data_IF_630818867263
#
_entry.id   IF_630818867263
#
_cell.length_a   1.000
_cell.length_b   1.000
_cell.length_c   1.000
_cell.angle_alpha   90.00
_cell.angle_beta   90.00
_cell.angle_gamma   90.00
#
_symmetry.space_group_name_H-M   'P 1'
#
loop_
_entity.id
_entity.type
_entity.pdbx_description
1 polymer ?
#
# COMPACT_ATOMS: atom_id res chain seq x y z
N UNK A 1 9.13 -8.56 -8.21
CA UNK A 1 7.88 -7.56 -7.33
C UNK A 1 8.18 -6.87 -6.08
N UNK A 2 7.62 -6.07 -5.95
CA UNK A 2 7.81 -5.11 -5.07
C UNK A 2 6.94 -4.70 -3.48
N UNK A 3 7.89 -5.35 -2.48
CA UNK A 3 6.71 -5.88 -1.50
C UNK A 3 6.55 -4.83 -0.31
N UNK A 4 6.72 -3.44 -1.07
CA UNK A 4 6.11 -2.25 0.06
C UNK A 4 4.52 -1.69 0.12
N UNK A 5 3.92 -2.87 -0.21
CA UNK A 5 2.28 -2.79 -0.02
C UNK A 5 2.04 -4.25 -0.67
N UNK A 6 1.50 -4.70 0.29
CA UNK A 6 0.85 -5.91 0.06
C UNK A 6 -0.38 -6.36 0.84
N UNK A 7 -1.51 -7.63 -0.40
CA UNK A 7 -2.46 -8.35 0.53
C UNK A 7 -1.93 -9.65 1.02
N UNK A 8 -2.19 -9.60 2.57
CA UNK A 8 -1.93 -11.18 3.11
C UNK A 8 -3.42 -11.41 3.34
N UNK A 9 -3.18 -12.93 2.88
CA UNK A 9 -3.92 -13.85 3.71
C UNK A 9 -3.17 -14.70 4.78
N UNK A 10 -2.94 -14.30 5.72
CA UNK A 10 -2.12 -14.67 7.29
C UNK A 10 -2.74 -16.19 7.20
N UNK A 11 -3.80 -16.75 7.63
CA UNK A 11 -4.15 -17.90 7.44
C UNK A 11 -3.67 -18.76 6.65
N UNK A 12 -4.22 -19.16 5.47
CA UNK A 12 -3.39 -19.18 4.40
C UNK A 12 -2.32 -19.67 4.47
N UNK A 13 -1.03 -18.27 4.55
CA UNK A 13 0.39 -17.72 4.74
C UNK A 13 0.78 -19.15 5.70
N UNK A 14 0.05 -19.43 6.92
CA UNK A 14 0.23 -20.37 8.04
C UNK A 14 0.06 -21.98 7.07
N UNK A 15 -1.35 -22.10 6.71
CA UNK A 15 -1.43 -23.45 6.26
C UNK A 15 -0.65 -23.76 5.18
N UNK A 16 0.06 -23.43 4.27
CA UNK A 16 0.84 -23.47 3.18
C UNK A 16 2.74 -23.53 3.82
N UNK A 17 3.03 -23.16 5.20
CA UNK A 17 3.88 -23.14 6.09
C UNK A 17 5.06 -22.18 4.86
N UNK A 18 4.63 -21.41 4.14
CA UNK A 18 5.15 -20.74 3.53
C UNK A 18 6.75 -20.16 3.98
N UNK A 19 6.74 -19.67 5.72
CA UNK A 19 8.01 -19.05 6.29
C UNK A 19 9.10 -20.64 6.33
N UNK A 20 8.69 -21.73 6.65
CA UNK A 20 9.58 -22.86 6.32
C UNK A 20 10.09 -22.44 4.92
N UNK A 21 9.42 -23.13 4.24
CA UNK A 21 10.12 -22.54 2.99
C UNK A 21 10.89 -21.08 2.30
N UNK A 22 10.54 -20.33 3.05
CA UNK A 22 11.50 -19.26 3.05
C UNK A 22 12.90 -19.01 3.89
N UNK A 23 12.62 -19.40 4.97
CA UNK A 23 13.72 -20.03 5.46
C UNK A 23 14.97 -21.04 4.68
N UNK A 24 14.27 -22.07 4.35
CA UNK A 24 14.87 -23.12 2.83
C UNK A 24 15.78 -22.27 1.60
N UNK A 25 14.94 -21.63 1.38
CA UNK A 25 15.48 -20.08 0.65
C UNK A 25 16.83 -19.43 0.63
N UNK A 26 16.32 -19.25 2.31
CA UNK A 26 17.33 -18.23 2.67
C UNK A 26 18.64 -18.67 3.44
N UNK A 27 18.84 -20.10 3.33
CA UNK A 27 19.95 -20.89 3.89
C UNK A 27 20.54 -20.90 2.24
N UNK A 28 19.83 -20.93 1.13
CA UNK A 28 20.24 -21.63 0.50
C UNK A 28 20.75 -20.33 -0.65
N UNK A 29 20.33 -18.83 -0.63
CA UNK A 29 21.00 -18.05 -0.94
C UNK A 29 21.61 -16.98 -0.24
N UNK A 30 21.51 -17.06 1.04
CA UNK A 30 21.99 -15.91 2.43
C UNK A 30 23.17 -14.86 2.04
N UNK A 31 24.32 -15.65 1.05
CA UNK A 31 25.21 -14.94 0.47
C UNK A 31 24.92 -14.20 -0.57
N UNK A 32 23.87 -14.62 -1.74
CA UNK A 32 23.26 -13.51 -2.63
C UNK A 32 21.83 -12.54 -2.63
N UNK A 33 21.73 -12.69 -1.53
CA UNK A 33 20.48 -11.55 -0.99
C UNK A 33 20.63 -10.29 -1.10
N UNK A 34 20.55 -9.53 -2.29
CA UNK A 34 20.62 -8.61 -2.39
C UNK A 34 19.88 -7.31 -2.45
N UNK A 35 18.81 -7.73 -1.84
CA UNK A 35 17.55 -6.96 -1.18
C UNK A 35 16.73 -7.29 -0.23
N UNK A 36 17.28 -8.18 0.63
CA UNK A 36 16.80 -8.91 2.10
C UNK A 36 15.30 -9.54 1.82
N UNK A 37 14.39 -9.49 2.52
CA UNK A 37 13.38 -10.24 2.82
C UNK A 37 12.59 -9.95 0.83
N UNK A 38 12.91 -8.64 0.44
CA UNK A 38 12.17 -8.47 -1.24
C UNK A 38 12.75 -9.55 -2.15
N UNK A 39 13.81 -9.77 -1.84
CA UNK A 39 14.59 -11.18 -2.85
C UNK A 39 14.06 -12.20 -2.12
N UNK A 40 13.79 -12.63 -0.72
CA UNK A 40 13.07 -13.84 -0.66
C UNK A 40 12.19 -13.87 -0.76
N UNK A 41 11.10 -13.47 -0.80
CA UNK A 41 9.73 -12.99 -1.67
C UNK A 41 9.72 -13.43 -3.03
N UNK A 42 10.47 -12.76 -3.52
CA UNK A 42 10.73 -12.77 -5.22
C UNK A 42 11.08 -14.15 -5.30
N UNK A 43 12.27 -14.65 -5.18
CA UNK A 43 12.20 -16.23 -5.08
C UNK A 43 11.21 -17.28 -4.87
N UNK A 44 10.64 -16.95 -3.10
CA UNK A 44 9.34 -17.65 -3.07
C UNK A 44 8.25 -18.17 -4.32
N UNK A 45 7.53 -16.74 -5.18
CA UNK A 45 6.88 -16.55 -5.64
C UNK A 45 7.31 -16.77 -7.25
N UNK A 46 8.67 -16.83 -7.65
CA UNK A 46 8.92 -17.26 -8.47
C UNK A 46 8.70 -18.81 -8.65
N UNK A 47 9.08 -19.65 -7.59
CA UNK A 47 8.60 -20.92 -7.42
C UNK A 47 6.66 -21.68 -7.12
N UNK A 48 6.56 -20.42 -6.59
CA UNK A 48 5.25 -20.44 -6.49
C UNK A 48 4.09 -19.80 -7.04
N UNK A 49 4.02 -19.41 -7.98
CA UNK A 49 3.38 -18.56 -9.00
C UNK A 49 1.64 -18.47 -9.00
N UNK A 50 0.88 -19.92 -8.89
CA UNK A 50 -0.18 -19.70 -8.40
C UNK A 50 -0.50 -19.60 -6.66
N UNK A 51 0.03 -18.97 -5.97
CA UNK A 51 0.02 -18.16 -5.00
C UNK A 51 0.04 -16.90 -4.78
N UNK A 52 0.35 -16.62 -5.39
CA UNK A 52 0.54 -14.61 -6.08
C UNK A 52 -0.81 -14.19 -6.74
N UNK A 53 -1.26 -13.43 -5.86
CA UNK A 53 -2.13 -12.78 -7.09
C UNK A 53 -1.31 -10.91 -7.43
N UNK A 54 -0.92 -10.86 -8.81
CA UNK A 54 -0.69 -10.51 -8.99
C UNK A 54 -1.36 -9.02 -9.61
N UNK A 55 -1.56 -7.64 -9.11
CA UNK A 55 -1.82 -6.84 -9.17
C UNK A 55 -1.47 -5.55 -9.42
N UNK A 56 -2.40 -4.54 -10.43
CA UNK A 56 -1.98 -3.57 -11.28
C UNK A 56 -1.17 -2.53 -10.77
N UNK A 57 -0.15 -1.80 -11.61
CA UNK A 57 1.13 -0.82 -11.00
C UNK A 57 0.76 0.59 -10.67
N UNK A 58 -0.78 0.71 -10.44
CA UNK A 58 -1.19 2.06 -9.93
C UNK A 58 -1.54 1.79 -8.12
N UNK A 59 -1.72 0.71 -7.86
CA UNK A 59 -1.53 0.42 -6.72
C UNK A 59 -0.32 0.19 -5.71
N UNK A 60 0.78 0.41 -6.72
CA UNK A 60 2.29 0.61 -6.41
C UNK A 60 3.19 1.59 -6.72
N UNK A 61 2.57 2.28 -6.97
CA UNK A 61 2.95 3.58 -7.64
C UNK A 61 4.18 3.89 -7.64
N UNK A 62 5.71 3.99 -8.41
CA UNK A 62 6.94 4.05 -7.78
C UNK A 62 7.80 4.97 -8.57
N UNK A 63 8.62 5.94 -8.41
CA UNK A 63 9.35 6.99 -9.40
C UNK A 63 9.94 6.16 -10.36
N UNK A 64 10.30 4.50 -10.17
CA UNK A 64 10.91 4.18 -11.84
C UNK A 64 9.14 4.68 -12.80
N UNK A 65 8.37 4.44 -12.15
CA UNK A 65 7.35 4.63 -13.54
C UNK A 65 7.10 5.50 -14.38
N UNK A 66 7.65 6.64 -13.75
CA UNK A 66 7.73 8.06 -14.50
C UNK A 66 9.10 8.65 -14.62
N UNK A 67 10.41 8.23 -14.48
CA UNK A 67 11.58 8.31 -14.08
C UNK A 67 11.83 8.56 -15.76
N UNK A 68 11.41 7.85 -16.74
CA UNK A 68 12.18 7.92 -17.78
C UNK A 68 11.31 8.29 -19.19
N UNK A 69 9.50 7.67 -18.33
CA UNK A 69 8.31 7.32 -19.18
C UNK A 69 7.50 6.72 -18.54
N UNK A 70 6.23 7.25 -19.03
CA UNK A 70 5.06 6.17 -18.02
C UNK A 70 4.93 5.05 -18.59
N UNK A 71 5.61 4.18 -17.32
CA UNK A 71 5.35 2.68 -18.00
C UNK A 71 4.73 1.59 -17.24
N UNK A 72 3.85 3.30 -17.06
CA UNK A 72 2.64 2.60 -15.87
C UNK A 72 0.98 2.67 -16.52
N UNK A 73 0.53 2.00 -17.78
CA UNK A 73 -0.07 2.36 -18.54
C UNK A 73 -1.15 3.00 -17.98
N UNK A 74 -1.93 1.86 -17.30
CA UNK A 74 -2.89 2.75 -16.84
C UNK A 74 -3.58 3.43 -16.05
N UNK A 75 -2.16 4.12 -15.45
CA UNK A 75 -2.43 5.20 -14.35
C UNK A 75 -2.90 6.33 -15.53
N UNK A 76 -2.89 6.42 -17.05
CA UNK A 76 -3.17 7.28 -17.73
C UNK A 76 -4.85 6.95 -17.72
N UNK A 77 -5.63 6.25 -17.50
CA UNK A 77 -7.07 5.94 -17.78
C UNK A 77 -7.64 6.58 -15.96
N UNK A 78 -6.91 5.75 -15.12
CA UNK A 78 -7.18 5.33 -13.78
C UNK A 78 -7.00 6.26 -12.75
N UNK A 79 -5.66 7.12 -13.13
CA UNK A 79 -4.65 7.84 -11.98
C UNK A 79 -4.22 6.88 -11.33
N UNK A 80 -3.05 7.62 -10.65
CA UNK A 80 -1.82 6.71 -9.68
C UNK A 80 -3.19 6.88 -7.99
N UNK A 81 -3.54 5.27 -7.78
CA UNK A 81 -4.34 4.90 -6.35
C UNK A 81 -3.47 4.94 -4.94
N UNK A 82 -2.12 4.53 -5.08
CA UNK A 82 -1.11 4.25 -3.86
C UNK A 82 0.35 4.80 -4.78
N UNK A 83 0.69 6.02 -3.80
CA UNK A 83 2.12 6.55 -4.42
C UNK A 83 2.96 6.14 -3.08
N UNK A 84 4.42 5.63 -3.79
CA UNK A 84 5.16 4.59 -2.78
C UNK A 84 7.00 5.42 -3.00
N UNK A 85 7.16 6.01 -2.18
CA UNK A 85 8.01 7.07 -1.40
C UNK A 85 9.35 6.07 -1.55
N UNK A 86 10.02 5.08 -2.18
CA UNK A 86 10.39 4.27 -2.00
C UNK A 86 12.01 4.72 -2.57
N UNK A 87 13.08 4.63 -1.75
CA UNK A 87 14.66 5.56 -1.78
C UNK A 87 14.59 6.97 -1.59
N UNK A 88 13.43 7.25 -0.60
CA UNK A 88 13.61 8.08 0.17
C UNK A 88 12.92 9.57 -0.68
N UNK A 89 11.98 8.91 -1.77
CA UNK A 89 11.59 9.94 -2.79
C UNK A 89 10.99 10.98 -2.37
N UNK A 90 9.56 10.87 -1.01
CA UNK A 90 9.36 11.81 -0.12
C UNK A 90 10.03 12.98 0.39
N UNK A 91 11.33 12.66 0.27
CA UNK A 91 12.64 13.80 1.26
C UNK A 91 13.78 14.43 0.33
N UNK A 92 14.23 13.46 -0.57
CA UNK A 92 15.26 13.60 -1.32
C UNK A 92 14.52 14.84 -2.92
N UNK A 93 15.86 15.34 -3.73
CA UNK A 93 15.52 16.48 -4.54
C UNK A 93 15.68 15.86 -5.97
N UNK A 94 15.81 14.50 -5.85
CA UNK A 94 15.45 13.31 -7.35
C UNK A 94 14.18 13.62 -7.66
N UNK A 95 13.33 12.98 -7.01
CA UNK A 95 11.80 13.10 -7.20
C UNK A 95 10.63 14.02 -5.94
N UNK A 96 10.97 15.34 -7.36
CA UNK A 96 10.29 16.38 -6.51
C UNK A 96 9.03 16.36 -6.31
N UNK A 97 8.10 15.71 -7.59
CA UNK A 97 6.84 15.25 -7.74
C UNK A 97 6.09 14.73 -6.26
N UNK A 98 7.02 13.32 -6.34
CA UNK A 98 6.57 12.51 -5.28
C UNK A 98 6.72 13.33 -3.55
N UNK A 99 7.45 14.31 -3.33
CA UNK A 99 8.35 15.18 -2.34
C UNK A 99 6.90 16.25 -2.60
N UNK A 100 6.31 16.84 -3.61
CA UNK A 100 5.22 17.88 -3.51
C UNK A 100 4.05 17.06 -3.27
N UNK A 101 3.54 15.93 -3.80
CA UNK A 101 1.95 15.20 -3.28
C UNK A 101 2.86 15.06 -1.59
N UNK A 102 3.86 14.52 -1.19
CA UNK A 102 4.05 13.77 0.95
C UNK A 102 3.86 15.48 0.99
N UNK A 103 4.68 16.37 0.62
CA UNK A 103 4.26 17.75 1.02
C UNK A 103 3.29 18.46 1.70
N UNK A 104 2.11 18.28 0.40
CA UNK A 104 0.87 18.85 0.30
C UNK A 104 -0.06 18.33 1.68
N UNK A 105 -0.13 16.88 1.57
CA UNK A 105 -0.61 16.26 2.60
C UNK A 105 0.16 16.43 4.37
N UNK A 106 1.05 16.15 4.16
CA UNK A 106 1.95 16.74 5.74
C UNK A 106 1.39 17.79 5.46
N UNK A 107 1.79 19.03 4.79
CA UNK A 107 0.81 20.86 5.53
C UNK A 107 -0.59 20.70 5.36
N UNK A 108 -1.22 19.76 5.05
CA UNK A 108 -2.83 19.62 5.12
C UNK A 108 -3.05 19.61 6.58
N UNK A 109 -4.06 20.77 6.88
CA UNK A 109 -4.44 20.54 8.20
C UNK A 109 -6.08 20.46 8.29
N UNK A 110 -6.46 19.84 9.45
CA UNK A 110 -7.93 19.14 9.44
C UNK A 110 -8.96 20.24 9.41
N UNK A 111 -8.87 21.69 9.51
CA UNK A 111 -10.12 22.65 9.39
C UNK A 111 -10.26 22.88 8.10
N UNK A 112 -9.42 22.63 7.10
CA UNK A 112 -9.80 22.59 5.50
C UNK A 112 -10.40 21.71 5.45
N UNK A 113 -11.99 21.83 5.21
CA UNK A 113 -12.78 20.82 5.28
C UNK A 113 -12.92 20.04 3.67
N UNK A 114 -12.08 20.41 2.92
CA UNK A 114 -12.08 20.27 1.68
C UNK A 114 -11.31 19.52 0.93
N UNK A 115 -11.40 18.32 0.49
CA UNK A 115 -10.92 17.48 -0.57
C UNK A 115 -10.38 18.53 -1.51
N UNK A 116 -10.92 19.51 -2.02
CA UNK A 116 -10.85 20.18 -2.80
C UNK A 116 -9.29 21.66 -2.48
N UNK A 117 -9.21 21.76 -1.41
CA UNK A 117 -7.84 22.50 -0.81
C UNK A 117 -6.52 21.80 -1.13
N UNK A 118 -6.98 20.34 -0.47
CA UNK A 118 -5.35 19.68 -1.14
C UNK A 118 -5.70 19.37 -2.86
N UNK A 119 -6.27 18.70 -3.11
CA UNK A 119 -6.29 19.27 -4.84
C UNK A 119 -5.51 20.43 -5.03
N UNK A 120 -6.38 21.15 -5.24
CA UNK A 120 -5.43 22.54 -5.02
C UNK A 120 -3.75 23.12 -4.91
N UNK A 121 -3.87 22.45 -3.68
CA UNK A 121 -2.31 22.19 -3.29
C UNK A 121 -1.23 21.14 -3.68
N UNK A 122 -1.57 20.20 -4.06
CA UNK A 122 -1.02 18.91 -4.59
C UNK A 122 -1.00 19.67 -6.00
N UNK A 123 -1.81 20.40 -7.19
CA UNK A 123 -1.93 20.64 -8.32
C UNK A 123 -0.76 22.48 -8.28
N UNK A 124 -0.74 22.79 -7.29
CA UNK A 124 0.44 23.90 -7.30
C UNK A 124 1.83 23.66 -6.75
N UNK A 125 2.15 22.67 -6.06
CA UNK A 125 3.43 22.00 -5.91
C UNK A 125 3.64 21.51 -7.08
N UNK A 126 3.37 20.74 -7.91
CA UNK A 126 3.13 19.96 -8.99
C UNK A 126 3.56 20.61 -9.75
N UNK A 127 3.15 22.06 -9.98
CA UNK A 127 2.83 22.62 -11.56
C UNK A 127 4.86 23.28 -11.38
N UNK A 128 4.94 23.61 -9.92
CA UNK A 128 6.63 24.21 -10.00
C UNK A 128 7.98 22.77 -10.97
N UNK A 129 7.65 21.58 -10.83
CA UNK A 129 8.37 20.51 -11.44
C UNK A 129 7.72 20.43 -12.79
N UNK A 130 7.09 21.08 -13.26
CA UNK A 130 6.09 20.59 -14.83
C UNK A 130 7.36 20.14 -15.95
N UNK A 131 8.85 20.36 -16.16
CA UNK A 131 9.93 19.95 -16.78
C UNK A 131 10.19 18.89 -16.69
N UNK A 132 10.04 17.92 -15.68
CA UNK A 132 10.87 16.77 -15.35
C UNK A 132 9.88 15.56 -15.92
N UNK A 133 10.56 14.61 -16.65
CA UNK A 133 9.54 13.83 -17.06
C UNK A 133 8.25 13.09 -15.84
N UNK A 134 8.00 12.84 -14.86
CA UNK A 134 7.26 12.65 -14.25
C UNK A 134 6.06 13.99 -14.22
N UNK A 135 7.12 15.18 -13.97
CA UNK A 135 6.14 16.38 -14.03
C UNK A 135 5.41 16.60 -15.45
N UNK A 136 5.76 16.19 -16.37
CA UNK A 136 4.87 16.45 -17.89
C UNK A 136 3.92 15.31 -17.63
N UNK A 137 4.10 14.35 -16.91
CA UNK A 137 2.56 13.47 -16.71
C UNK A 137 1.66 13.60 -15.56
N UNK A 138 2.08 14.45 -14.35
CA UNK A 138 1.53 14.92 -13.55
C UNK A 138 -0.10 15.00 -13.28
N UNK A 139 -0.63 15.35 -14.26
CA UNK A 139 -2.10 14.65 -14.69
C UNK A 139 -2.67 13.53 -13.58
N UNK A 140 -1.67 12.66 -13.82
CA UNK A 140 -1.82 11.10 -13.24
C UNK A 140 -2.31 11.06 -11.63
N UNK A 141 -1.08 11.98 -10.99
CA UNK A 141 -1.43 12.19 -9.66
C UNK A 141 -2.52 12.88 -9.18
N UNK A 142 -3.19 13.34 -9.88
CA UNK A 142 -4.55 14.23 -9.80
C UNK A 142 -5.67 13.70 -9.58
N UNK A 143 -5.80 12.94 -11.23
CA UNK A 143 -6.78 12.16 -11.26
C UNK A 143 -7.58 11.52 -10.58
N UNK A 144 -7.42 10.92 -9.71
CA UNK A 144 -8.16 9.99 -9.05
C UNK A 144 -9.12 11.04 -7.93
N UNK A 145 -8.20 11.81 -7.35
CA UNK A 145 -8.60 12.97 -6.45
C UNK A 145 -9.86 13.91 -6.96
N UNK A 146 -9.51 14.35 -8.48
CA UNK A 146 -10.18 14.73 -8.85
C UNK A 146 -11.73 14.60 -9.06
N UNK A 147 -11.47 12.98 -9.65
CA UNK A 147 -12.51 12.10 -9.97
C UNK A 147 -13.57 11.87 -8.74
N UNK A 148 -13.03 11.95 -7.26
CA UNK A 148 -13.64 11.74 -6.22
C UNK A 148 -14.33 12.97 -5.72
N UNK A 149 -13.88 14.26 -5.78
CA UNK A 149 -14.38 15.51 -5.84
C UNK A 149 -15.87 15.49 -6.70
N UNK A 150 -15.38 15.46 -8.20
CA UNK A 150 -16.48 15.66 -8.84
C UNK A 150 -17.61 14.56 -8.93
N UNK A 151 -16.94 13.18 -7.98
CA UNK A 151 -18.64 12.28 -7.78
C UNK A 151 -18.96 13.17 -6.56
N UNK A 152 -18.77 13.38 -5.58
CA UNK A 152 -19.31 14.34 -4.27
C UNK A 152 -20.38 15.32 -4.79
N UNK A 153 -19.73 15.98 -5.54
CA UNK A 153 -20.68 17.39 -6.11
C UNK A 153 -22.05 16.92 -6.67
N UNK A 154 -21.49 16.04 -8.05
CA UNK A 154 -22.86 15.46 -8.18
C UNK A 154 -24.00 14.84 -7.46
N UNK A 155 -23.79 14.56 -6.47
CA UNK A 155 -24.60 14.02 -5.65
C UNK A 155 -25.33 14.69 -4.69
N UNK A 156 -24.61 15.86 -4.52
CA UNK A 156 -24.91 17.45 -3.51
C UNK A 156 -26.16 18.19 -4.53
N UNK A 157 -26.07 17.91 -5.88
CA UNK A 157 -26.82 18.66 -7.05
C UNK A 157 -28.22 18.07 -7.46
N UNK A 158 -28.16 16.50 -6.98
CA UNK A 158 -29.10 15.78 -6.59
C UNK A 158 -30.29 16.07 -5.51
N UNK A 159 -30.30 17.55 -4.98
CA UNK A 159 -31.95 17.29 -4.41
C UNK A 159 -32.69 17.66 -5.18
N UNK A 160 -33.44 16.58 -5.79
CA UNK A 160 -34.46 16.47 -6.86
C UNK A 160 -35.46 16.19 -5.92
N UNK A 161 -36.46 16.37 -6.10
CA UNK A 161 -38.21 16.65 -5.32
C UNK A 161 -38.53 14.63 -5.86
N UNK A 162 -38.86 14.05 -5.17
CA UNK A 162 -39.71 12.96 -4.96
C UNK A 162 -40.46 13.30 -6.35
N UNK A 163 -40.50 12.79 -7.28
CA UNK A 163 -42.02 12.45 -8.22
C UNK A 163 -42.19 10.87 -8.46
N UNK A 164 -42.75 10.68 -7.84
CA UNK A 164 -42.84 8.77 -8.13
C UNK A 164 -44.06 9.03 -9.24
N UNK A 165 -43.79 8.34 -10.37
CA UNK A 165 -45.20 7.73 -11.21
C UNK A 165 -45.03 6.53 -10.96
N UNK A 166 -46.39 5.89 -10.53
CA UNK A 166 -46.97 4.85 -10.81
C UNK A 166 -46.65 3.87 -12.07
N UNK A 167 -46.21 2.51 -11.94
CA UNK A 167 -46.50 1.51 -13.21
C UNK A 167 -44.80 1.87 -14.25
N UNK A 168 -43.63 0.87 -13.25
CA UNK A 168 -43.20 0.03 -14.18
C UNK A 168 -42.26 -1.18 -13.19
N UNK A 169 -42.63 -2.64 -13.20
CA UNK A 169 -41.68 -3.30 -12.05
C UNK A 169 -40.39 -3.13 -12.96
N UNK A 170 -39.18 -2.62 -11.78
CA UNK A 170 -38.07 -2.62 -12.22
C UNK A 170 -37.60 -4.42 -11.91
N UNK A 171 -37.53 -5.14 -12.31
CA UNK A 171 -37.06 -6.54 -11.78
C UNK A 171 -35.46 -6.11 -11.87
N UNK A 172 -34.85 -6.37 -10.30
CA UNK A 172 -33.37 -6.30 -10.08
C UNK A 172 -32.64 -7.86 -10.39
N UNK A 173 -31.80 -7.17 -11.00
CA UNK A 173 -30.63 -8.30 -11.37
C UNK A 173 -30.52 -9.20 -10.69
N UNK A 174 -30.27 -10.44 -10.06
CA UNK A 174 -30.20 -11.16 -9.29
C UNK A 174 -28.91 -11.01 -8.65
N UNK A 175 -28.60 -10.87 -7.72
CA UNK A 175 -27.01 -10.52 -7.05
C UNK A 175 -26.35 -11.58 -6.43
N UNK A 176 -25.55 -13.07 -7.64
CA UNK A 176 -25.10 -14.33 -7.02
C UNK A 176 -24.60 -13.60 -5.73
N UNK A 177 -24.71 -14.80 -4.91
CA UNK A 177 -24.21 -14.29 -3.16
C UNK A 177 -22.87 -15.15 -3.55
N UNK A 178 -22.01 -14.13 -3.95
CA UNK A 178 -20.18 -14.40 -3.39
C UNK A 178 -20.48 -13.83 -1.80
N UNK A 179 -20.04 -14.62 -1.16
CA UNK A 179 -19.48 -14.50 0.18
C UNK A 179 -18.39 -13.09 0.22
N UNK A 180 -18.85 -11.84 0.25
CA UNK A 180 -17.98 -10.90 -0.07
C UNK A 180 -16.91 -10.89 1.48
N UNK A 181 -15.87 -10.64 1.33
CA UNK A 181 -15.21 -10.13 2.58
C UNK A 181 -15.62 -8.89 3.36
N UNK A 182 -16.68 -9.13 4.02
CA UNK A 182 -17.11 -8.16 4.42
C UNK A 182 -17.08 -7.67 5.80
N UNK A 183 -15.72 -7.66 6.15
CA UNK A 183 -15.09 -7.39 7.60
C UNK A 183 -14.34 -5.99 7.23
N UNK A 184 -14.36 -5.26 8.39
CA UNK A 184 -13.64 -3.71 8.59
C UNK A 184 -11.71 -4.39 7.40
N UNK A 185 -11.51 -3.13 7.28
CA UNK A 185 -10.18 -3.18 6.72
C UNK A 185 -8.77 -3.30 7.71
N UNK A 186 -7.87 -4.27 7.85
CA UNK A 186 -7.02 -4.42 8.90
C UNK A 186 -5.76 -3.86 8.00
N UNK A 187 -4.87 -3.18 8.62
CA UNK A 187 -3.52 -2.17 8.18
C UNK A 187 -2.43 -2.60 9.17
N UNK A 188 -1.40 -3.37 8.53
CA UNK A 188 -0.35 -3.86 9.28
C UNK A 188 0.75 -2.66 8.76
N UNK A 189 1.70 -2.13 10.08
CA UNK A 189 2.78 -1.25 9.99
C UNK A 189 3.82 -1.48 10.55
N UNK A 190 5.00 -2.00 10.11
CA UNK A 190 6.37 -2.00 10.87
C UNK A 190 7.13 -0.80 10.70
N UNK A 191 7.10 -0.33 11.85
CA UNK A 191 7.76 1.17 12.30
C UNK A 191 9.71 1.00 13.45
N UNK A 192 10.33 1.33 12.62
CA UNK A 192 11.63 1.16 13.66
C UNK A 192 12.64 2.33 13.85
N UNK A 193 12.75 2.43 14.51
CA UNK A 193 13.45 4.50 14.72
C UNK A 193 12.35 5.32 14.10
N UNK A 194 13.09 6.33 13.57
CA UNK A 194 12.36 7.75 13.30
C UNK A 194 11.54 7.71 11.98
N UNK A 195 10.64 6.99 12.04
CA UNK A 195 9.84 6.87 11.18
C UNK A 195 8.29 7.57 11.41
N UNK A 196 7.64 8.02 12.17
CA UNK A 196 6.50 8.06 12.69
C UNK A 196 6.16 9.54 12.42
N UNK A 197 6.79 10.27 11.42
CA UNK A 197 6.44 11.37 10.72
C UNK A 197 6.04 10.89 8.99
N UNK A 198 6.59 9.97 8.22
CA UNK A 198 6.01 9.35 7.43
C UNK A 198 4.26 8.30 7.63
N UNK A 199 4.67 7.96 8.45
CA UNK A 199 3.52 6.89 9.18
C UNK A 199 2.33 8.12 9.33
N UNK A 200 2.61 9.23 10.09
CA UNK A 200 1.50 10.17 10.23
C UNK A 200 0.42 11.02 8.56
N UNK A 201 1.90 10.81 7.57
CA UNK A 201 1.30 11.52 6.17
C UNK A 201 0.80 10.44 5.98
N UNK A 202 1.16 9.09 5.79
CA UNK A 202 0.43 8.00 5.50
C UNK A 202 -0.88 7.84 5.94
N UNK A 203 -0.89 8.04 7.53
CA UNK A 203 -2.39 7.95 7.95
C UNK A 203 -3.79 9.56 8.00
N UNK A 204 -3.08 10.46 7.04
CA UNK A 204 -3.31 11.85 7.32
C UNK A 204 -4.07 11.84 5.25
N UNK A 205 -3.21 10.55 4.59
CA UNK A 205 -3.81 9.98 3.18
C UNK A 205 -4.94 9.68 3.66
N UNK A 206 -4.99 8.40 4.31
CA UNK A 206 -5.86 8.00 4.16
C UNK A 206 -7.09 8.03 4.82
N UNK A 207 -7.04 9.26 6.03
CA UNK A 207 -8.20 9.66 6.28
C UNK A 207 -8.38 10.93 5.12
N UNK A 208 -8.04 11.53 4.45
CA UNK A 208 -8.24 12.27 3.31
C UNK A 208 -9.07 11.56 1.85
N UNK A 209 -8.95 10.13 1.72
CA UNK A 209 -9.09 9.22 0.71
C UNK A 209 -10.13 8.29 1.03
N UNK A 210 -9.93 7.88 2.29
CA UNK A 210 -11.37 6.82 2.93
C UNK A 210 -12.65 7.81 3.17
N UNK A 211 -13.97 6.99 2.83
CA UNK A 211 -15.25 7.55 3.37
C UNK A 211 -15.15 7.17 4.94
N UNK A 212 -15.51 7.89 5.82
CA UNK A 212 -15.72 8.10 7.36
C UNK A 212 -16.86 7.28 7.43
N UNK A 213 -17.93 6.55 6.46
CA UNK A 213 -19.00 5.64 6.76
C UNK A 213 -19.00 4.02 6.23
N UNK A 214 -17.38 4.02 6.00
CA UNK A 214 -16.47 2.52 6.18
C UNK A 214 -16.05 2.32 7.29
N UNK A 215 -16.67 1.35 7.89
CA UNK A 215 -16.23 0.28 9.32
C UNK A 215 -14.69 1.06 9.74
N UNK A 216 -14.42 1.12 11.05
CA UNK A 216 -12.99 1.78 11.16
C UNK A 216 -11.78 0.71 10.75
N UNK A 217 -11.08 1.06 10.74
CA UNK A 217 -9.92 0.70 10.01
C UNK A 217 -9.01 0.28 11.15
N UNK A 218 -8.82 -1.59 11.53
CA UNK A 218 -7.85 -1.78 12.74
C UNK A 218 -6.55 -1.70 12.02
N UNK A 219 -5.71 -0.46 13.26
CA UNK A 219 -4.55 -0.15 12.38
C UNK A 219 -3.29 -0.87 13.41
N UNK A 220 -2.37 -2.01 12.97
CA UNK A 220 -1.70 -2.81 13.96
C UNK A 220 -0.33 -2.03 13.27
N UNK A 221 0.39 -2.19 14.65
CA UNK A 221 1.37 -0.87 14.45
C UNK A 221 2.52 -1.70 15.57
N UNK A 222 3.43 -2.45 14.64
CA UNK A 222 4.47 -3.43 14.85
C UNK A 222 5.75 -2.12 15.04
N UNK A 223 6.41 -2.09 16.08
CA UNK A 223 6.90 -0.89 16.48
C UNK A 223 7.92 -1.75 17.37
N UNK A 224 9.57 -1.00 17.67
CA UNK A 224 10.13 -0.59 18.43
C UNK A 224 9.99 0.08 19.94
N UNK A 225 10.50 0.13 20.77
CA UNK A 225 10.47 1.22 22.20
C UNK A 225 10.33 2.67 21.68
N UNK A 226 11.57 3.16 20.66
CA UNK A 226 11.06 4.41 20.14
C UNK A 226 9.97 4.96 19.28
N UNK A 227 10.11 3.82 18.36
CA UNK A 227 8.66 4.42 17.75
C UNK A 227 7.40 4.35 18.37
N UNK A 228 6.90 3.43 19.16
CA UNK A 228 5.96 2.82 19.85
C UNK A 228 5.56 4.32 20.55
N UNK A 229 6.73 4.84 21.47
CA UNK A 229 6.79 6.48 22.16
C UNK A 229 6.19 7.39 21.23
N UNK A 230 6.71 7.57 20.02
CA UNK A 230 6.64 8.30 19.65
C UNK A 230 5.44 8.25 18.64
N UNK A 231 5.07 7.35 18.21
CA UNK A 231 3.57 6.87 17.35
C UNK A 231 2.43 7.83 19.04
N UNK A 232 2.32 6.97 19.75
CA UNK A 232 1.34 6.75 21.26
C UNK A 232 1.37 8.81 20.78
N UNK A 233 2.42 9.62 20.71
CA UNK A 233 2.42 10.96 21.15
C UNK A 233 1.96 11.56 20.23
N UNK A 234 2.10 11.47 18.85
CA UNK A 234 1.46 11.94 18.00
C UNK A 234 0.32 11.81 17.46
N UNK A 235 -0.12 10.18 18.00
CA UNK A 235 -2.03 9.93 18.01
C UNK A 235 -2.97 10.54 18.74
N UNK A 236 -1.85 11.15 19.88
CA UNK A 236 -2.77 11.57 21.06
C UNK A 236 -3.16 13.11 20.44
N UNK A 237 -2.00 14.28 19.18
CA UNK A 237 -2.36 15.07 18.79
C UNK A 237 -3.13 15.57 17.74
N UNK A 238 -3.37 14.70 16.97
CA UNK A 238 -4.19 14.58 15.82
C UNK A 238 -5.70 14.28 16.44
N UNK A 239 -6.76 15.09 15.51
CA UNK A 239 -8.14 15.53 15.66
C UNK A 239 -8.93 14.33 15.89
N UNK A 240 -9.64 14.60 16.89
CA UNK A 240 -10.76 13.55 17.59
C UNK A 240 -11.39 12.35 16.31
N UNK A 241 -11.59 13.30 15.20
CA UNK A 241 -12.28 12.62 14.09
C UNK A 241 -11.67 12.03 13.24
N UNK A 242 -10.19 12.34 13.41
CA UNK A 242 -8.87 11.29 12.34
C UNK A 242 -8.94 10.23 13.41
N UNK A 243 -8.93 10.22 14.83
CA UNK A 243 -8.53 9.06 15.50
C UNK A 243 -9.89 8.16 16.17
N UNK A 244 -10.57 8.69 15.79
CA UNK A 244 -11.50 7.65 15.69
C UNK A 244 -11.91 6.90 14.49
N UNK A 245 -11.24 6.90 13.13
CA UNK A 245 -11.06 6.08 12.01
C UNK A 245 -10.23 5.43 12.46
N UNK A 246 -9.38 5.00 13.35
CA UNK A 246 -8.14 4.16 13.75
C UNK A 246 -8.54 3.15 14.93
N UNK A 247 -8.65 1.95 14.66
CA UNK A 247 -8.65 1.45 16.19
C UNK A 247 -7.25 0.41 16.20
N UNK A 248 -6.23 1.13 16.95
CA UNK A 248 -5.35 1.14 17.03
C UNK A 248 -4.85 0.38 18.27
N UNK A 249 -3.74 -0.99 17.60
CA UNK A 249 -2.64 -2.00 18.65
C UNK A 249 -1.61 -1.95 17.88
N UNK A 250 -1.04 -2.20 19.60
CA UNK A 250 0.55 -1.88 19.06
C UNK A 250 0.92 -3.32 19.23
N UNK A 251 2.32 -3.92 18.63
CA UNK A 251 2.76 -4.59 18.79
C UNK A 251 4.35 -4.90 19.14
N UNK A 252 5.25 -6.03 19.48
CA UNK A 252 6.54 -5.74 19.98
C UNK A 252 7.38 -6.21 18.26
N UNK A 253 8.78 -5.85 18.22
CA UNK A 253 9.28 -6.24 16.84
C UNK A 253 9.69 -7.51 17.78
N UNK A 254 9.07 -8.56 17.06
CA UNK A 254 9.37 -9.86 17.33
C UNK A 254 9.70 -10.68 16.43
N UNK A 255 10.63 -11.57 16.63
CA UNK A 255 11.50 -12.69 15.51
C UNK A 255 11.36 -13.65 16.27
N UNK A 256 10.54 -14.71 15.83
CA UNK A 256 10.39 -16.00 16.37
C UNK A 256 11.69 -17.07 16.53
N UNK A 257 11.49 -17.53 17.98
CA UNK A 257 12.83 -18.04 18.72
C UNK A 257 13.17 -19.42 17.60
N UNK A 258 12.83 -19.89 16.44
CA UNK A 258 13.36 -20.40 15.15
C UNK A 258 14.58 -20.15 14.57
N UNK A 259 14.55 -18.58 14.49
CA UNK A 259 15.26 -17.77 13.63
C UNK A 259 16.49 -17.09 14.61
N UNK A 260 18.01 -16.89 14.17
CA UNK A 260 18.56 -15.51 14.67
C UNK A 260 18.13 -14.23 14.62
N UNK A 261 17.69 -13.50 15.57
CA UNK A 261 17.51 -12.33 15.62
C UNK A 261 17.94 -11.26 15.20
N UNK A 262 19.12 -11.71 15.62
CA UNK A 262 20.38 -10.42 15.29
C UNK A 262 20.55 -10.58 13.68
N UNK A 263 21.06 -11.92 13.03
CA UNK A 263 20.88 -11.97 11.85
C UNK A 263 19.97 -11.25 10.94
N UNK A 264 18.37 -11.42 11.42
CA UNK A 264 17.53 -11.44 10.62
C UNK A 264 17.29 -9.90 10.67
N UNK A 265 17.36 -9.39 11.68
CA UNK A 265 16.89 -8.14 12.39
C UNK A 265 17.73 -6.96 11.51
N UNK A 266 18.53 -7.35 11.20
CA UNK A 266 19.94 -6.65 10.05
C UNK A 266 20.20 -7.42 8.45
N UNK A 267 19.02 -7.91 8.32
CA UNK A 267 19.56 -8.78 6.68
C UNK A 267 19.42 -7.49 5.92
N UNK A 268 18.63 -6.87 5.91
CA UNK A 268 18.31 -5.45 4.83
C UNK A 268 18.67 -3.89 5.95
N UNK A 269 17.36 -3.68 6.18
CA UNK A 269 16.94 -2.36 6.61
C UNK A 269 16.25 -3.10 8.29
N UNK A 270 17.02 -1.95 9.13
CA UNK A 270 16.81 -2.41 10.54
C UNK A 270 14.81 -2.89 10.31
N UNK A 271 14.55 -3.87 10.90
CA UNK A 271 13.52 -4.54 11.06
C UNK A 271 12.68 -4.97 9.86
N UNK A 272 13.19 -4.47 8.78
CA UNK A 272 12.45 -4.64 7.32
C UNK A 272 11.86 -6.03 7.27
N UNK A 273 12.73 -7.27 7.59
CA UNK A 273 12.36 -8.76 7.41
C UNK A 273 11.03 -8.98 8.51
N UNK A 274 10.83 -8.14 9.25
CA UNK A 274 9.56 -8.16 10.16
C UNK A 274 8.20 -8.45 9.21
N UNK A 275 8.38 -8.34 8.07
CA UNK A 275 6.76 -8.60 7.19
C UNK A 275 6.91 -9.87 6.97
N UNK A 276 7.56 -10.57 6.68
CA UNK A 276 7.72 -12.12 6.57
C UNK A 276 7.19 -12.86 8.04
N UNK A 277 7.30 -12.40 9.21
CA UNK A 277 7.22 -13.21 10.23
C UNK A 277 5.65 -12.73 11.03
N UNK A 278 5.05 -11.69 10.01
CA UNK A 278 3.37 -11.34 10.46
C UNK A 278 2.86 -12.50 10.63
N UNK A 279 2.45 -13.56 9.64
CA UNK A 279 1.86 -14.33 9.93
C UNK A 279 1.56 -15.51 11.41
N UNK A 280 3.17 -15.11 12.25
CA UNK A 280 2.82 -16.07 13.14
C UNK A 280 3.10 -14.99 14.47
N UNK A 281 3.13 -13.63 14.18
CA UNK A 281 3.24 -12.51 15.17
C UNK A 281 1.61 -11.77 15.12
N UNK A 282 0.98 -11.94 14.31
CA UNK A 282 -0.67 -11.46 14.33
C UNK A 282 -1.55 -13.23 14.17
N UNK A 283 -1.29 -14.24 14.67
CA UNK A 283 -1.80 -15.47 14.99
C UNK A 283 -3.75 -14.96 14.42
N UNK A 284 -4.12 -14.37 15.44
CA UNK A 284 -5.43 -14.23 15.61
C UNK A 284 -6.09 -13.82 14.70
N UNK A 285 -5.44 -13.01 13.19
CA UNK A 285 -5.78 -12.00 11.67
C UNK A 285 -5.88 -13.33 10.96
N UNK A 286 -7.13 -13.33 9.89
CA UNK A 286 -6.82 -14.15 8.94
C UNK A 286 -6.23 -12.98 7.60
N UNK A 287 -6.96 -11.71 7.24
CA UNK A 287 -6.54 -10.76 6.53
C UNK A 287 -5.70 -9.76 6.82
N UNK A 288 -4.54 -8.66 6.26
CA UNK A 288 -4.29 -7.95 6.18
C UNK A 288 -3.46 -7.33 5.15
N UNK A 289 -3.76 -5.78 5.09
CA UNK A 289 -2.60 -4.89 3.84
C UNK A 289 -1.69 -4.94 5.22
N UNK A 290 -0.36 -4.95 4.41
CA UNK A 290 0.60 -4.28 4.90
C UNK A 290 0.96 -3.38 4.25
N UNK A 291 1.83 -1.96 4.52
CA UNK A 291 2.40 -1.03 3.95
C UNK A 291 3.63 -0.68 4.26
N UNK A 292 4.39 -0.53 3.74
CA UNK A 292 6.04 0.32 4.15
C UNK A 292 5.29 1.57 4.40
N UNK A 293 5.97 2.07 5.48
CA UNK A 293 5.80 3.39 6.60
C UNK A 293 6.24 4.42 4.81
N UNK A 294 6.71 4.69 4.28
CA UNK A 294 6.77 5.85 3.19
C UNK A 294 5.69 5.42 1.98
N UNK A 295 4.71 5.00 2.11
CA UNK A 295 3.57 4.77 1.20
C UNK A 295 2.54 6.40 1.80
N UNK A 296 1.93 6.48 0.17
CA UNK A 296 0.70 7.56 0.40
C UNK A 296 -0.44 6.67 -0.11
N UNK A 297 -1.55 6.78 0.34
CA UNK A 297 -2.88 6.50 -0.09
C UNK A 297 -3.44 7.84 -1.05
N UNK A 298 -3.86 7.49 -2.58
CA UNK A 298 -4.42 8.51 -3.22
C UNK A 298 -5.79 7.78 -3.04
N UNK A 299 -5.97 6.42 -3.00
CA UNK A 299 -7.23 6.43 -3.25
C UNK A 299 -7.95 5.80 -1.98
N UNK A 300 -9.59 5.45 -1.68
CA UNK A 300 -9.74 4.57 -0.41
C UNK A 300 -9.26 3.63 -0.01
N UNK A 301 -9.67 3.02 1.12
CA UNK A 301 -8.42 1.93 1.53
C UNK A 301 -9.26 1.01 1.71
N UNK A 302 -10.63 1.32 1.43
CA UNK A 302 -11.84 0.49 1.14
C UNK A 302 -11.66 -0.50 -0.34
N UNK A 303 -11.21 -0.06 -1.21
CA UNK A 303 -11.16 -0.16 -2.25
C UNK A 303 -9.83 -1.40 -2.67
N UNK A 304 -9.18 -0.74 -1.73
CA UNK A 304 -7.74 -1.81 -1.46
C UNK A 304 -7.80 -2.70 -1.14
N UNK A 305 -8.95 -2.94 -0.06
CA UNK A 305 -8.99 -3.84 0.56
C UNK A 305 -10.13 -5.02 -0.04
N UNK A 306 -11.17 -4.45 -1.00
CA UNK A 306 -11.81 -5.25 -1.63
C UNK A 306 -11.66 -5.68 -2.95
N UNK A 307 -9.94 -5.88 -2.84
CA UNK A 307 -8.95 -6.54 -4.10
C UNK A 307 -8.38 -8.21 -3.72
N UNK A 308 -8.85 -8.05 -1.85
CA UNK A 308 -8.99 -9.94 -1.67
C UNK A 308 -10.03 -11.04 -2.19
N UNK A 309 -11.11 -9.72 -2.57
CA UNK A 309 -12.28 -10.64 -3.38
C UNK A 309 -11.92 -10.95 -4.40
N UNK A 310 -10.42 -10.83 -5.22
CA UNK A 310 -10.18 -11.15 -6.51
C UNK A 310 -9.02 -12.75 -5.86
N UNK A 311 -8.93 -13.19 -5.10
CA UNK A 311 -8.09 -14.11 -4.23
C UNK A 311 -8.84 -15.69 -4.82
N UNK A 312 -8.11 -16.51 -5.44
CA UNK A 312 -8.73 -17.53 -6.02
C UNK A 312 -8.77 -19.06 -4.81
N UNK A 313 -8.51 -19.87 -4.92
CA UNK A 313 -8.39 -20.56 -3.78
C UNK A 313 -6.95 -20.87 -3.46
N UNK A 314 -6.05 -21.04 -3.87
CA UNK A 314 -4.82 -20.58 -3.97
C UNK A 314 -3.89 -19.13 -3.51
N UNK A 315 -4.19 -18.07 -3.93
CA UNK A 315 -3.82 -16.97 -3.33
C UNK A 315 -3.92 -16.96 -1.96
N UNK A 316 -2.15 -16.52 -1.43
CA UNK A 316 -1.78 -16.45 -0.12
C UNK A 316 -1.78 -14.64 -0.46
N UNK A 317 -0.73 -14.42 -0.86
CA UNK A 317 -0.46 -13.00 -0.88
C UNK A 317 -0.22 -12.63 -2.39
N UNK A 318 -1.18 -11.00 -2.57
CA UNK A 318 -1.17 -10.30 -3.69
C UNK A 318 -0.37 -9.61 -3.34
N UNK A 319 0.64 -8.82 -4.41
CA UNK A 319 1.66 -8.04 -5.24
C UNK A 319 1.25 -7.22 -6.21
N UNK A 320 1.94 -6.25 -6.30
CA UNK A 320 2.97 -5.58 -7.80
C UNK A 320 4.06 -5.58 -8.30
N UNK A 321 4.05 -6.11 -9.54
CA UNK A 321 5.48 -5.57 -10.49
C UNK A 321 6.49 -4.88 -9.72
N UNK A 322 7.50 -5.22 -9.54
CA UNK A 322 8.48 -3.90 -9.54
C UNK A 322 8.44 -2.82 -10.66
N UNK A 323 8.81 -3.37 -11.81
CA UNK A 323 8.76 -2.75 -13.18
C UNK A 323 7.60 -3.30 -14.18
N UNK A 324 6.59 -2.30 -14.56
CA UNK A 324 5.70 -3.51 -15.68
C UNK A 324 6.72 -3.53 -17.09
N UNK A 325 7.82 -2.91 -17.35
CA UNK A 325 8.91 -3.26 -18.35
C UNK A 325 10.20 -4.02 -17.80
N UNK A 326 10.13 -5.33 -18.40
CA UNK A 326 10.87 -6.47 -17.56
C UNK A 326 12.26 -5.59 -17.65
N UNK A 327 12.89 -5.11 -19.09
CA UNK A 327 13.94 -5.09 -19.24
C UNK A 327 14.72 -4.18 -18.28
N UNK A 328 13.52 -2.76 -17.92
CA UNK A 328 13.80 -2.16 -17.02
C UNK A 328 13.84 -2.14 -15.58
N UNK A 329 13.70 -3.20 -15.16
CA UNK A 329 13.74 -4.03 -13.80
C UNK A 329 15.18 -4.42 -13.25
N UNK A 330 14.98 -3.59 -11.79
CA UNK A 330 16.29 -3.82 -11.22
C UNK A 330 16.55 -5.45 -11.19
N UNK A 331 16.12 -6.54 -10.76
CA UNK A 331 16.36 -7.85 -10.54
C UNK A 331 16.89 -8.54 -12.03
N UNK A 332 16.09 -8.44 -13.17
CA UNK A 332 17.52 -8.82 -14.12
C UNK A 332 19.03 -8.50 -14.20
N UNK A 333 18.95 -7.15 -14.08
CA UNK A 333 19.83 -5.93 -14.03
C UNK A 333 21.14 -5.82 -13.13
N UNK A 334 20.96 -5.98 -12.09
CA UNK A 334 21.56 -5.90 -10.87
C UNK A 334 21.19 -7.04 -9.94
N UNK A 335 20.33 -8.35 -9.70
CA UNK A 335 20.16 -9.35 -8.55
C UNK A 335 21.40 -10.17 -8.91
N UNK A 336 21.82 -10.72 -7.57
CA UNK A 336 23.41 -11.58 -7.53
C UNK A 336 23.11 -13.09 -7.39
N UNK A 337 21.53 -13.44 -6.98
CA UNK A 337 20.65 -14.62 -7.12
C UNK A 337 21.10 -15.21 -8.93
N UNK A 338 20.66 -16.61 -9.08
CA UNK A 338 20.33 -16.43 -10.47
C UNK A 338 18.61 -16.01 -10.79
N UNK A 339 18.94 -15.19 -11.51
CA UNK A 339 17.79 -15.06 -12.06
C UNK A 339 16.89 -15.83 -12.94
N UNK A 340 16.31 -16.81 -12.40
CA UNK A 340 15.56 -17.28 -13.04
C UNK A 340 14.44 -16.69 -14.25
N UNK A 341 15.08 -16.24 -15.63
CA UNK A 341 13.87 -16.37 -16.04
C UNK A 341 12.67 -17.20 -15.93
N UNK A 342 11.29 -16.50 -16.05
CA UNK A 342 10.30 -17.59 -16.37
C UNK A 342 10.61 -18.17 -18.05
N UNK A 343 10.79 -19.19 -17.62
CA UNK A 343 10.87 -20.34 -18.74
C UNK A 343 9.02 -20.35 -19.34
N UNK A 344 8.70 -19.77 -20.04
CA UNK A 344 7.61 -19.61 -20.68
C UNK A 344 7.48 -20.86 -21.50
N UNK A 345 6.48 -22.02 -20.63
CA UNK A 345 5.84 -23.02 -21.53
C UNK A 345 4.90 -22.91 -21.94
#
# INVERSE_FOLDING_TARGET
>A
LNSGVMLMNLTRIREVNMIDDILKIYNIYEKNITWGDQCLLNIYFNQYPERLLEFTCEWNYRPDHCMYENNCPTTEIMGIKLLHGCRGAFHNEKYQEFKAIYRAIDEWNFESNLKSTILHKIKLYLSEHSTTNCGKISSMFTKHIAKEISAKNRKNDINDHGTCSATNECTKPTLNNVSSIQNSPHLALVICGDRDEEVLVLLKSIFLFTKYSSTNIYLHLITDEQAKKNMIKKLSEVPLLMRQMFIVKYYDIIYPSYVDREQWINLFRYCGTQRIFLPDNLPELDHILYFDTDTLLLQSLDRFWSLFNNFNQTHIVGLVKENEVLQLSWYPLYSKHPFVWPTVY
#
